data_IF_992394365980
#
_entry.id   IF_992394365980
#
_cell.length_a   1.000
_cell.length_b   1.000
_cell.length_c   1.000
_cell.angle_alpha   90.00
_cell.angle_beta   90.00
_cell.angle_gamma   90.00
#
_symmetry.space_group_name_H-M   'P 1'
#
loop_
_entity.id
_entity.type
_entity.pdbx_description
1 polymer ?
#
# COMPACT_ATOMS: atom_id res chain seq x y z
N UNK A 1 5.38 -25.46 7.07
CA UNK A 1 4.82 -25.07 5.53
C UNK A 1 5.31 -25.69 4.61
N UNK A 2 4.21 -26.22 4.06
CA UNK A 2 4.94 -27.07 3.06
C UNK A 2 6.37 -27.22 1.92
N UNK A 3 7.21 -27.42 1.49
CA UNK A 3 8.50 -26.67 1.18
C UNK A 3 7.84 -26.19 -0.17
N UNK A 4 7.11 -27.07 -0.73
CA UNK A 4 6.93 -26.74 -2.00
C UNK A 4 5.98 -25.15 -2.12
N UNK A 5 5.12 -24.97 -1.43
CA UNK A 5 4.74 -23.61 -1.00
C UNK A 5 5.81 -22.46 -0.94
N UNK A 6 6.79 -22.95 -0.06
CA UNK A 6 7.81 -21.85 0.25
C UNK A 6 8.79 -22.03 -0.88
N UNK A 7 9.14 -22.97 -1.67
CA UNK A 7 9.80 -22.68 -3.28
C UNK A 7 9.03 -21.84 -4.16
N UNK A 8 7.90 -21.53 -4.41
CA UNK A 8 6.65 -21.03 -5.11
C UNK A 8 7.06 -19.59 -4.67
N UNK A 9 6.97 -19.21 -3.11
CA UNK A 9 7.07 -17.90 -2.77
C UNK A 9 8.29 -17.27 -3.38
N UNK A 10 9.37 -17.97 -2.83
CA UNK A 10 10.85 -17.93 -3.03
C UNK A 10 10.90 -17.36 -4.44
N UNK A 11 10.73 -17.94 -5.41
CA UNK A 11 10.57 -18.13 -6.63
C UNK A 11 10.01 -17.07 -7.79
N UNK A 12 8.83 -16.57 -7.11
CA UNK A 12 8.23 -15.51 -7.33
C UNK A 12 8.83 -14.53 -6.85
N UNK A 13 9.38 -14.43 -5.60
CA UNK A 13 9.81 -12.94 -5.22
C UNK A 13 11.63 -12.53 -5.86
N UNK A 14 11.90 -14.09 -5.89
CA UNK A 14 13.58 -13.71 -6.72
C UNK A 14 13.11 -13.42 -8.51
N UNK A 15 12.10 -13.76 -9.24
CA UNK A 15 11.39 -12.96 -10.05
C UNK A 15 11.86 -11.50 -10.19
N UNK A 16 10.76 -11.15 -9.34
CA UNK A 16 10.76 -9.55 -9.60
C UNK A 16 11.88 -8.73 -9.34
N UNK A 17 12.78 -9.22 -8.01
CA UNK A 17 13.99 -8.96 -7.75
C UNK A 17 15.27 -8.97 -8.82
N UNK A 18 15.06 -9.93 -9.66
CA UNK A 18 15.85 -10.33 -10.49
C UNK A 18 15.85 -9.41 -12.34
N UNK A 19 14.38 -9.14 -12.20
CA UNK A 19 14.20 -8.01 -13.59
C UNK A 19 13.86 -6.71 -13.09
N UNK A 20 15.28 -6.34 -13.10
CA UNK A 20 15.39 -4.85 -13.44
C UNK A 20 14.41 -4.13 -13.74
N UNK A 21 13.35 -3.90 -14.90
CA UNK A 21 12.46 -3.14 -15.38
C UNK A 21 10.91 -3.22 -14.29
N UNK A 22 10.73 -4.83 -13.59
CA UNK A 22 9.85 -4.92 -12.23
C UNK A 22 10.33 -4.16 -11.23
N UNK A 23 11.37 -4.73 -10.78
CA UNK A 23 11.88 -3.76 -9.68
C UNK A 23 12.38 -2.56 -9.73
N UNK A 24 12.55 -1.44 -10.74
CA UNK A 24 12.77 -0.11 -10.37
C UNK A 24 10.96 0.39 -10.77
N UNK A 25 10.12 -0.61 -11.05
CA UNK A 25 8.54 -0.09 -11.06
C UNK A 25 8.23 -0.46 -9.83
N UNK A 26 8.34 -1.06 -8.99
CA UNK A 26 8.02 -1.44 -7.63
C UNK A 26 8.55 -0.93 -6.85
N UNK A 27 9.72 -0.13 -6.83
CA UNK A 27 10.37 1.00 -5.94
C UNK A 27 9.81 2.22 -6.22
N UNK A 28 9.72 2.66 -7.31
CA UNK A 28 10.02 4.03 -7.88
C UNK A 28 8.56 4.97 -7.22
N UNK A 29 8.01 4.03 -6.46
CA UNK A 29 6.24 4.24 -5.84
C UNK A 29 6.76 4.68 -4.78
N UNK A 30 7.41 3.71 -4.01
CA UNK A 30 7.54 3.93 -2.61
C UNK A 30 8.77 4.88 -2.26
N UNK A 31 9.84 4.97 -3.30
CA UNK A 31 10.75 6.06 -3.39
C UNK A 31 10.03 7.94 -3.40
N UNK A 32 9.45 7.98 -4.04
CA UNK A 32 8.64 8.49 -4.55
C UNK A 32 8.11 9.30 -2.99
N UNK A 33 6.98 8.38 -2.32
CA UNK A 33 6.00 8.04 -1.15
C UNK A 33 7.09 8.41 -0.06
N UNK A 34 8.20 8.23 -0.02
CA UNK A 34 9.33 7.62 1.24
C UNK A 34 10.42 8.75 1.38
N UNK A 35 10.63 9.74 0.50
CA UNK A 35 11.33 10.84 0.33
C UNK A 35 10.81 12.06 -0.30
N UNK A 36 10.20 12.08 -0.98
CA UNK A 36 10.11 13.26 -1.77
C UNK A 36 8.24 14.07 -1.41
N UNK A 37 7.62 13.16 -1.17
CA UNK A 37 6.48 14.09 -0.34
C UNK A 37 6.42 14.36 0.81
N UNK A 38 7.08 13.71 1.92
CA UNK A 38 7.58 14.01 3.13
C UNK A 38 8.67 15.30 2.79
N UNK A 39 9.45 15.13 2.45
CA UNK A 39 10.13 16.35 2.24
C UNK A 39 9.70 17.60 1.88
N UNK A 40 8.85 17.44 0.57
CA UNK A 40 7.95 18.97 0.22
C UNK A 40 6.89 19.23 1.69
N UNK A 41 6.12 17.88 1.57
CA UNK A 41 5.19 18.71 3.40
C UNK A 41 5.96 19.11 4.55
N UNK A 42 7.36 19.26 4.89
CA UNK A 42 7.89 19.36 6.35
C UNK A 42 8.78 21.27 5.15
N UNK A 43 9.32 20.86 4.08
CA UNK A 43 10.09 22.27 3.81
C UNK A 43 8.38 23.24 3.83
N UNK A 44 7.36 22.91 3.12
CA UNK A 44 6.24 23.85 3.07
C UNK A 44 6.17 24.27 4.38
N UNK A 45 5.80 23.07 5.60
CA UNK A 45 5.23 23.74 6.77
C UNK A 45 6.13 24.62 7.48
N UNK A 46 7.57 24.61 7.38
CA UNK A 46 8.64 25.47 7.82
C UNK A 46 8.94 26.71 7.11
N UNK A 47 8.75 26.84 5.36
CA UNK A 47 8.91 27.97 4.75
C UNK A 47 7.89 28.92 4.43
N UNK A 48 6.97 28.32 4.74
CA UNK A 48 5.67 28.77 4.36
C UNK A 48 4.26 28.83 5.43
N UNK A 49 4.70 29.17 6.60
CA UNK A 49 3.20 28.90 8.05
C UNK A 49 2.35 30.14 7.67
N UNK A 50 2.40 31.08 6.63
CA UNK A 50 1.21 31.93 6.89
C UNK A 50 0.03 31.51 5.49
N UNK A 51 0.37 30.47 5.22
CA UNK A 51 -0.72 29.95 3.86
C UNK A 51 -2.09 29.77 3.99
N UNK A 52 -2.98 30.43 3.30
CA UNK A 52 -4.61 29.76 4.06
C UNK A 52 -5.18 29.26 4.09
N UNK A 53 -4.33 28.37 3.02
CA UNK A 53 -4.80 26.96 3.15
C UNK A 53 -4.20 26.17 4.57
N UNK A 54 -2.89 26.43 4.89
CA UNK A 54 -2.26 26.04 5.90
C UNK A 54 -2.97 26.05 6.81
N UNK A 55 -3.47 27.00 7.19
CA UNK A 55 -4.50 27.91 8.56
C UNK A 55 -5.91 27.66 8.73
N UNK A 56 -6.46 27.09 7.31
CA UNK A 56 -7.14 26.12 7.38
C UNK A 56 -7.51 24.81 8.34
N UNK A 57 -6.67 23.76 7.65
CA UNK A 57 -6.48 22.81 7.93
C UNK A 57 -5.51 22.75 9.56
N UNK A 58 -5.17 23.98 10.53
CA UNK A 58 -4.64 24.42 12.03
C UNK A 58 -6.00 24.34 12.41
N UNK A 59 -6.59 25.00 11.95
CA UNK A 59 -8.12 25.53 12.92
C UNK A 59 -9.07 23.71 12.99
N UNK A 60 -8.71 22.70 12.33
CA UNK A 60 -9.22 21.75 12.69
C UNK A 60 -9.13 20.25 13.85
N UNK A 61 -7.53 21.17 14.35
CA UNK A 61 -6.87 20.66 15.51
C UNK A 61 -7.29 21.02 16.57
N UNK A 62 -7.40 19.89 17.71
CA UNK A 62 -8.16 20.63 19.07
C UNK A 62 -6.91 20.92 19.56
N UNK A 63 -7.39 22.36 20.13
CA UNK A 63 -6.52 23.27 20.96
C UNK A 63 -5.47 23.08 22.09
N UNK A 64 -5.55 21.35 22.44
CA UNK A 64 -4.75 20.73 23.14
C UNK A 64 -3.05 20.80 23.02
N UNK A 65 -3.20 20.84 21.28
CA UNK A 65 -2.14 20.43 20.63
C UNK A 65 -1.37 21.37 20.12
N UNK A 66 -1.44 23.05 20.85
CA UNK A 66 -0.96 23.92 20.60
C UNK A 66 0.25 24.30 21.33
N UNK A 67 1.52 23.27 21.34
CA UNK A 67 2.50 23.66 22.27
C UNK A 67 3.12 24.96 21.91
N UNK A 68 2.33 26.17 21.90
CA UNK A 68 2.83 27.53 21.34
C UNK A 68 3.58 27.80 20.18
N UNK A 69 3.47 26.75 19.50
CA UNK A 69 4.27 26.52 17.82
C UNK A 69 3.17 26.52 16.93
N UNK A 70 3.00 27.42 16.06
CA UNK A 70 2.22 26.67 14.85
C UNK A 70 3.00 25.85 13.72
N UNK A 71 4.05 25.92 13.67
CA UNK A 71 4.90 25.12 12.68
C UNK A 71 5.13 23.93 13.18
N UNK A 72 5.12 23.49 14.55
CA UNK A 72 5.12 21.78 14.83
C UNK A 72 3.75 21.59 15.07
N UNK A 73 2.92 22.15 14.79
CA UNK A 73 1.24 21.55 15.15
C UNK A 73 1.40 21.06 13.56
N UNK A 74 1.63 22.25 12.37
CA UNK A 74 1.34 21.56 11.09
C UNK A 74 1.95 20.77 10.89
N UNK A 75 3.25 20.45 11.16
CA UNK A 75 4.05 19.06 11.12
C UNK A 75 3.42 17.84 11.88
N UNK A 76 2.92 17.80 12.90
CA UNK A 76 2.14 17.01 13.99
C UNK A 76 1.04 16.54 12.79
N UNK A 77 0.23 17.40 12.13
CA UNK A 77 -0.89 17.29 11.46
C UNK A 77 -0.73 15.94 10.49
N UNK A 78 0.30 17.05 9.78
CA UNK A 78 1.28 16.41 8.25
C UNK A 78 1.57 14.78 8.63
N UNK A 79 1.85 14.74 9.73
CA UNK A 79 3.28 13.64 10.13
C UNK A 79 2.21 12.20 10.56
N UNK A 80 0.88 13.04 11.36
CA UNK A 80 0.29 11.70 12.14
C UNK A 80 -1.35 11.97 11.33
N UNK A 81 -2.02 12.67 10.29
CA UNK A 81 -3.29 12.59 9.76
C UNK A 81 -3.36 12.51 8.65
N UNK A 82 -2.22 13.43 7.93
CA UNK A 82 -1.88 13.22 6.21
C UNK A 82 -0.62 12.06 5.46
N UNK A 83 0.19 11.95 5.71
CA UNK A 83 1.05 10.85 5.40
C UNK A 83 0.75 9.69 5.08
N UNK A 84 0.23 9.11 6.70
CA UNK A 84 -0.53 8.03 6.59
C UNK A 84 -1.62 7.27 5.83
N UNK A 85 -2.23 8.06 4.93
CA UNK A 85 -3.28 8.01 3.75
C UNK A 85 -2.35 8.11 2.82
N UNK A 86 -1.63 8.68 2.19
CA UNK A 86 -0.70 8.93 1.07
C UNK A 86 -0.13 7.21 1.65
N UNK A 87 0.52 6.47 2.41
CA UNK A 87 1.36 5.34 2.27
C UNK A 87 0.93 4.42 1.98
N UNK A 88 -0.84 4.63 1.86
CA UNK A 88 -2.14 3.28 1.61
C UNK A 88 -1.33 2.78 0.36
N UNK A 89 -1.27 3.90 -0.84
CA UNK A 89 -0.47 3.74 -2.28
C UNK A 89 0.03 2.42 -2.17
N UNK A 90 1.39 2.75 -1.47
CA UNK A 90 2.64 1.55 -1.57
C UNK A 90 2.06 0.07 -1.71
N UNK A 91 1.59 -0.40 -0.39
CA UNK A 91 0.83 -1.66 -0.41
C UNK A 91 0.31 -2.17 -1.56
N UNK A 92 -0.83 -1.22 -1.96
CA UNK A 92 -1.40 -1.06 -3.28
C UNK A 92 -1.11 -1.52 -4.56
N UNK A 93 0.08 -0.94 -4.71
CA UNK A 93 0.77 -0.79 -5.83
C UNK A 93 1.47 -2.13 -5.63
N UNK A 94 2.50 -2.37 -4.61
CA UNK A 94 3.31 -3.05 -4.40
C UNK A 94 2.73 -4.72 -5.16
N UNK A 95 1.97 -4.43 -3.83
CA UNK A 95 1.08 -6.25 -4.19
C UNK A 95 -0.16 -6.23 -5.50
N UNK A 96 -0.51 -5.26 -6.29
CA UNK A 96 -0.66 -5.53 -7.73
C UNK A 96 0.07 -5.76 -8.58
N UNK A 97 1.27 -5.10 -8.43
CA UNK A 97 2.87 -5.46 -9.60
C UNK A 97 3.09 -7.04 -9.37
N UNK A 98 3.21 -7.39 -7.50
CA UNK A 98 3.82 -8.48 -7.25
C UNK A 98 2.46 -9.56 -8.05
N UNK A 99 1.18 -9.36 -7.66
CA UNK A 99 0.08 -10.33 -8.37
C UNK A 99 0.18 -10.25 -10.10
N UNK A 100 0.36 -9.31 -10.83
CA UNK A 100 0.02 -9.00 -11.70
C UNK A 100 1.08 -9.79 -12.86
N UNK A 101 2.53 -9.87 -12.04
CA UNK A 101 3.50 -10.61 -12.53
C UNK A 101 3.18 -12.37 -12.32
N UNK A 102 2.75 -12.97 -10.88
CA UNK A 102 2.64 -13.56 -10.58
C UNK A 102 1.73 -14.46 -11.51
N UNK A 103 0.46 -13.71 -11.64
CA UNK A 103 -0.34 -14.64 -12.12
C UNK A 103 -0.82 -14.17 -13.88
N UNK A 104 -0.94 -13.09 -14.17
CA UNK A 104 -1.04 -13.00 -15.82
C UNK A 104 0.76 -12.63 -16.54
N UNK A 105 1.72 -12.48 -15.59
CA UNK A 105 3.33 -12.80 -16.77
C UNK A 105 3.52 -14.02 -16.59
N UNK A 106 2.82 -15.03 -15.88
CA UNK A 106 2.85 -16.41 -16.20
C UNK A 106 2.03 -16.67 -17.36
N UNK A 107 0.72 -16.60 -17.34
CA UNK A 107 0.22 -16.44 -18.15
C UNK A 107 0.75 -16.27 -19.75
N UNK A 108 1.09 -14.77 -19.72
CA UNK A 108 1.68 -14.16 -20.89
C UNK A 108 2.98 -14.93 -21.29
N UNK A 109 3.60 -15.57 -20.76
CA UNK A 109 5.08 -16.17 -20.69
C UNK A 109 4.55 -18.04 -21.11
N UNK A 110 3.15 -18.23 -21.38
CA UNK A 110 2.98 -19.50 -20.99
C UNK A 110 3.60 -20.73 -19.92
N UNK A 111 4.16 -19.91 -19.25
CA UNK A 111 4.45 -20.62 -18.28
C UNK A 111 3.73 -21.60 -16.41
N UNK A 112 2.06 -21.02 -16.95
CA UNK A 112 1.09 -21.46 -15.84
C UNK A 112 0.87 -22.91 -16.49
N UNK A 113 0.57 -23.23 -17.57
CA UNK A 113 0.44 -24.98 -18.17
C UNK A 113 1.86 -25.66 -17.62
N UNK A 114 2.95 -25.10 -17.02
CA UNK A 114 4.06 -26.02 -16.63
C UNK A 114 3.72 -26.03 -15.46
N UNK A 115 3.08 -25.22 -14.29
CA UNK A 115 2.92 -25.42 -13.17
C UNK A 115 1.52 -26.05 -12.52
N UNK A 116 0.97 -26.18 -13.89
CA UNK A 116 -0.32 -27.28 -13.14
C UNK A 116 0.00 -28.51 -13.57
N UNK A 117 1.21 -28.82 -14.09
CA UNK A 117 1.78 -30.34 -14.13
C UNK A 117 2.36 -30.82 -12.84
N UNK A 118 3.07 -29.95 -11.80
CA UNK A 118 3.57 -29.82 -10.73
C UNK A 118 3.03 -30.53 -10.02
N UNK A 119 3.06 -31.20 -8.50
CA UNK A 119 2.34 -32.36 -7.89
C UNK A 119 1.70 -31.69 -6.89
N UNK A 120 0.89 -30.41 -7.31
CA UNK A 120 0.28 -29.38 -6.15
C UNK A 120 -0.71 -29.19 -6.60
N UNK A 121 -1.90 -29.30 -5.81
CA UNK A 121 -3.13 -28.54 -6.06
C UNK A 121 -3.51 -27.20 -6.51
N UNK A 122 -4.51 -26.83 -6.94
CA UNK A 122 -4.46 -25.36 -7.70
C UNK A 122 -4.94 -24.86 -6.35
N UNK A 123 -5.42 -25.14 -5.50
CA UNK A 123 -5.51 -24.10 -3.88
C UNK A 123 -4.13 -23.83 -3.75
N UNK A 124 -3.63 -24.84 -3.72
CA UNK A 124 -1.96 -24.84 -3.35
C UNK A 124 -1.41 -23.76 -3.58
N UNK A 125 -1.02 -23.62 -5.26
CA UNK A 125 -0.54 -22.86 -6.20
C UNK A 125 -1.55 -21.30 -5.63
N UNK A 126 -2.54 -21.43 -6.02
CA UNK A 126 -3.09 -20.11 -5.58
C UNK A 126 -3.10 -19.59 -4.15
N UNK A 127 -2.55 -20.13 -2.55
CA UNK A 127 -2.58 -19.60 -1.72
C UNK A 127 -1.25 -19.13 -1.68
N UNK A 128 -0.17 -19.85 -2.46
CA UNK A 128 1.25 -19.41 -2.30
C UNK A 128 1.69 -18.51 -3.13
N UNK A 129 0.66 -18.02 -4.37
CA UNK A 129 0.74 -16.71 -4.96
C UNK A 129 0.13 -15.38 -4.19
N UNK A 130 -0.80 -16.02 -3.50
CA UNK A 130 -1.64 -14.88 -2.85
C UNK A 130 -0.20 -14.60 -1.57
N UNK A 131 0.09 -15.24 -0.65
CA UNK A 131 0.89 -15.21 0.06
C UNK A 131 2.06 -14.63 -0.12
N UNK A 132 2.83 -14.74 -1.42
CA UNK A 132 3.92 -14.17 -2.42
C UNK A 132 3.90 -12.75 -2.00
N UNK A 133 2.56 -12.70 -3.08
CA UNK A 133 1.72 -10.84 -3.16
C UNK A 133 1.77 -10.22 -2.22
N UNK A 134 1.17 -10.58 -0.96
CA UNK A 134 1.15 -10.06 0.23
C UNK A 134 2.31 -10.04 0.86
N UNK A 135 3.43 -10.84 1.08
CA UNK A 135 4.34 -10.90 1.71
C UNK A 135 5.34 -9.72 1.69
N UNK A 136 5.87 -9.90 -0.15
CA UNK A 136 6.20 -8.68 -0.76
C UNK A 136 5.94 -7.50 -0.40
N UNK A 137 4.70 -7.05 -0.57
CA UNK A 137 3.95 -5.76 -0.37
C UNK A 137 3.66 -5.70 1.02
N UNK A 138 3.92 -6.33 1.90
CA UNK A 138 4.31 -5.92 3.55
C UNK A 138 5.53 -5.44 3.76
N UNK A 139 6.46 -6.10 3.11
CA UNK A 139 8.07 -5.97 3.20
C UNK A 139 8.46 -4.52 2.68
N UNK A 140 7.81 -4.21 1.53
CA UNK A 140 8.09 -3.58 0.88
C UNK A 140 7.49 -2.11 1.50
N UNK A 141 6.37 -2.05 2.11
CA UNK A 141 5.73 -1.03 3.24
C UNK A 141 6.61 -0.32 4.35
N UNK A 142 6.54 -2.01 5.07
CA UNK A 142 7.33 -1.47 6.06
C UNK A 142 8.76 -0.81 5.73
N UNK A 143 9.65 -1.58 5.20
CA UNK A 143 10.73 -1.21 4.39
C UNK A 143 10.40 0.48 4.12
N UNK A 144 9.50 0.80 3.35
CA UNK A 144 8.97 2.16 3.16
C UNK A 144 8.89 3.14 4.08
N UNK A 145 8.16 2.18 5.29
CA UNK A 145 7.62 3.85 6.71
C UNK A 145 9.20 3.42 7.72
N UNK A 146 9.82 2.77 7.60
CA UNK A 146 11.29 2.79 8.29
C UNK A 146 12.16 3.95 7.62
N UNK A 147 12.06 3.56 6.35
CA UNK A 147 12.90 4.91 5.49
C UNK A 147 12.32 6.29 5.32
N UNK A 148 10.74 6.10 5.54
CA UNK A 148 10.24 7.32 5.76
C UNK A 148 10.58 8.04 6.82
N UNK A 149 9.88 7.31 8.07
CA UNK A 149 10.45 7.72 8.97
C UNK A 149 11.92 8.68 9.83
N UNK A 150 12.62 7.34 9.10
CA UNK A 150 14.28 8.07 9.22
C UNK A 150 14.18 9.89 8.64
N UNK A 151 13.91 9.95 6.87
CA UNK A 151 13.43 11.00 6.85
C UNK A 151 13.44 12.04 7.53
N UNK A 152 11.81 11.86 7.44
CA UNK A 152 10.94 12.79 8.38
C UNK A 152 12.15 13.33 9.73
N UNK A 153 12.12 12.09 10.81
CA UNK A 153 13.14 12.36 11.71
C UNK A 153 13.71 13.57 11.85
N UNK A 154 15.02 12.80 10.23
CA UNK A 154 16.09 13.80 10.18
C UNK A 154 15.63 15.17 9.75
N UNK A 155 14.87 15.49 9.00
CA UNK A 155 14.48 16.74 8.09
C UNK A 155 13.83 17.61 9.74
N UNK A 156 13.26 17.06 10.31
CA UNK A 156 12.55 18.24 11.65
C UNK A 156 13.72 18.03 12.79
N UNK A 157 13.91 16.83 12.87
CA UNK A 157 15.68 17.35 14.00
C UNK A 157 16.56 18.44 13.01
N UNK A 158 16.69 18.56 12.27
CA UNK A 158 17.77 19.72 11.52
C UNK A 158 16.82 20.81 11.38
N UNK A 159 15.73 21.20 10.72
CA UNK A 159 15.12 22.36 10.96
C UNK A 159 14.30 23.26 12.00
N UNK A 160 13.90 21.95 12.86
CA UNK A 160 13.66 22.55 14.49
C UNK A 160 13.99 21.73 15.55
N UNK A 161 14.70 20.93 15.94
CA UNK A 161 15.45 20.60 16.98
C UNK A 161 14.63 19.73 17.84
N UNK A 162 13.50 19.36 17.40
CA UNK A 162 12.38 18.52 17.45
C UNK A 162 12.45 17.00 17.30
N UNK A 163 11.84 16.01 18.12
CA UNK A 163 11.59 14.39 17.23
C UNK A 163 10.10 14.58 17.44
N UNK A 164 9.49 13.69 16.65
CA UNK A 164 8.15 13.67 16.35
C UNK A 164 7.81 12.28 16.41
N UNK A 165 6.39 12.11 17.48
CA UNK A 165 6.21 10.61 17.82
C UNK A 165 5.06 9.89 16.78
N UNK A 166 5.49 8.83 16.25
CA UNK A 166 4.46 8.14 15.37
C UNK A 166 3.18 8.03 16.19
N UNK A 167 1.98 8.95 15.69
CA UNK A 167 0.66 8.67 16.05
C UNK A 167 0.08 7.56 16.21
N UNK A 168 -0.75 6.92 17.35
CA UNK A 168 -1.84 5.32 16.78
C UNK A 168 -2.58 5.22 15.13
N UNK A 169 -2.47 6.65 14.55
CA UNK A 169 -3.20 6.20 13.02
C UNK A 169 -2.03 5.19 12.43
N UNK A 170 -0.82 5.31 12.61
CA UNK A 170 0.34 4.57 11.84
C UNK A 170 0.13 3.19 12.32
N UNK A 171 0.00 2.79 13.83
CA UNK A 171 -0.07 1.37 13.75
C UNK A 171 -1.84 0.72 13.34
N UNK A 172 -2.34 1.85 13.25
CA UNK A 172 -3.90 1.61 12.52
C UNK A 172 -3.27 0.88 11.10
N UNK A 173 -2.84 2.00 10.42
CA UNK A 173 -2.75 1.69 8.69
C UNK A 173 -1.85 0.27 9.08
N UNK A 174 -0.51 0.48 9.14
CA UNK A 174 0.18 -0.66 9.40
C UNK A 174 0.17 -2.10 9.59
N UNK A 175 -0.79 -2.27 10.85
CA UNK A 175 -1.05 -3.32 11.03
C UNK A 175 -2.73 -4.02 10.91
N UNK A 176 -3.27 -2.85 10.41
CA UNK A 176 -4.97 -3.18 10.15
C UNK A 176 -5.20 -2.68 8.55
N UNK A 177 -4.95 -1.58 7.98
CA UNK A 177 -5.81 -1.03 6.84
C UNK A 177 -4.39 -1.84 5.53
N UNK A 178 -3.48 -1.46 5.98
CA UNK A 178 -2.49 -1.67 4.84
C UNK A 178 -2.49 -3.14 4.51
N UNK A 179 -2.77 -4.25 5.39
CA UNK A 179 -2.69 -5.87 4.91
C UNK A 179 -4.02 -5.94 4.40
N UNK A 180 -5.16 -5.21 4.87
CA UNK A 180 -6.30 -5.45 4.25
C UNK A 180 -6.20 -4.81 2.76
N UNK A 181 -5.93 -3.46 2.98
CA UNK A 181 -6.10 -2.94 0.60
C UNK A 181 -5.20 -4.08 0.08
N UNK A 182 -4.06 -4.60 0.74
CA UNK A 182 -3.13 -5.31 0.05
C UNK A 182 -3.51 -6.64 -0.39
N UNK A 183 -4.82 -7.38 0.62
CA UNK A 183 -5.38 -8.59 0.28
C UNK A 183 -6.48 -7.86 -0.85
N UNK A 184 -7.10 -7.00 -0.84
CA UNK A 184 -8.30 -6.68 -1.86
C UNK A 184 -7.43 -6.34 -3.45
N UNK A 185 -6.07 -5.83 -3.00
CA UNK A 185 -5.17 -5.49 -4.46
C UNK A 185 -5.21 -7.08 -5.22
N UNK A 186 -4.64 -7.88 -4.03
CA UNK A 186 -4.43 -9.04 -4.77
C UNK A 186 -5.48 -9.57 -5.40
N UNK A 187 -6.51 -9.56 -4.73
CA UNK A 187 -7.84 -10.37 -5.21
C UNK A 187 -8.81 -9.67 -6.18
N UNK A 188 -8.18 -8.40 -6.46
CA UNK A 188 -9.25 -7.70 -7.62
C UNK A 188 -8.00 -8.41 -8.86
N UNK A 189 -6.85 -8.65 -9.09
CA UNK A 189 -5.93 -8.62 -9.91
C UNK A 189 -6.22 -10.26 -10.70
N UNK A 190 -5.94 -11.40 -9.27
CA UNK A 190 -6.43 -12.61 -9.41
C UNK A 190 -7.98 -12.59 -10.52
N UNK A 191 -8.73 -11.27 -10.37
CA UNK A 191 -10.23 -11.90 -10.82
C UNK A 191 -10.17 -11.80 -12.35
N UNK A 192 -9.07 -10.38 -12.45
CA UNK A 192 -8.96 -9.76 -13.23
C UNK A 192 -8.27 -10.64 -14.72
N UNK A 193 -6.77 -11.55 -13.90
CA UNK A 193 -5.92 -12.14 -14.44
C UNK A 193 -6.63 -13.44 -15.31
N UNK A 194 -8.01 -13.69 -15.30
CA UNK A 194 -8.73 -14.29 -16.18
C UNK A 194 -8.72 -13.85 -18.32
N UNK A 195 -9.13 -12.44 -17.31
CA UNK A 195 -9.61 -11.81 -19.15
C UNK A 195 -7.89 -10.86 -19.43
N UNK A 196 -7.08 -10.84 -18.44
CA UNK A 196 -6.24 -9.90 -18.97
C UNK A 196 -4.82 -10.49 -19.93
N UNK A 197 -4.99 -9.89 -20.91
CA UNK A 197 -3.80 -9.82 -21.68
C UNK A 197 -2.46 -9.45 -21.88
N UNK A 198 -2.31 -8.78 -20.63
CA UNK A 198 -1.07 -8.26 -20.37
C UNK A 198 -1.01 -7.83 -19.15
N UNK A 199 0.34 -7.47 -18.21
CA UNK A 199 0.51 -7.48 -17.14
C UNK A 199 0.30 -5.63 -17.14
N UNK A 200 0.24 -5.01 -17.67
CA UNK A 200 -0.04 -3.29 -17.69
C UNK A 200 -1.81 -3.35 -17.38
N UNK A 201 -2.23 -4.37 -18.20
CA UNK A 201 -3.48 -4.04 -17.98
C UNK A 201 -3.98 -4.67 -16.75
N UNK A 202 -3.67 -5.73 -16.10
CA UNK A 202 -3.92 -6.65 -15.04
C UNK A 202 -4.25 -5.41 -14.04
N UNK A 203 -2.92 -4.07 -14.17
CA UNK A 203 -2.51 -3.91 -13.14
C UNK A 203 -3.79 -2.38 -13.01
N UNK A 204 -4.40 -2.36 -14.19
CA UNK A 204 -5.08 -1.38 -14.09
C UNK A 204 -6.27 -1.75 -13.25
N UNK A 205 -6.75 -2.83 -12.51
CA UNK A 205 -8.08 -3.11 -11.78
C UNK A 205 -7.56 -2.43 -10.60
N UNK A 206 -5.70 -2.66 -10.19
CA UNK A 206 -5.61 -1.73 -8.80
C UNK A 206 -6.64 -0.28 -8.91
N UNK A 207 -6.49 0.51 -9.60
CA UNK A 207 -7.08 2.14 -9.64
C UNK A 207 -8.32 2.12 -9.35
N UNK A 208 -9.35 0.84 -9.57
CA UNK A 208 -10.26 1.07 -8.20
C UNK A 208 -10.66 1.50 -7.17
N UNK A 209 -9.52 0.69 -6.43
CA UNK A 209 -8.69 0.95 -5.29
C UNK A 209 -8.48 2.38 -4.90
N UNK A 210 -7.12 2.59 -5.79
CA UNK A 210 -6.78 3.67 -5.94
C UNK A 210 -7.88 5.04 -5.68
N UNK A 211 -8.60 4.88 -6.63
CA UNK A 211 -10.05 6.06 -6.82
C UNK A 211 -10.45 6.67 -5.33
N UNK A 212 -10.69 5.84 -4.29
CA UNK A 212 -11.91 5.87 -3.20
C UNK A 212 -10.56 6.66 -2.16
N UNK A 213 -9.39 6.26 -2.27
CA UNK A 213 -8.22 6.53 -1.21
C UNK A 213 -7.95 7.96 -1.71
N UNK A 214 -7.88 8.15 -3.39
CA UNK A 214 -7.75 9.16 -3.70
C UNK A 214 -8.76 10.86 -3.10
N UNK A 215 -9.87 10.34 -3.31
CA UNK A 215 -10.96 10.98 -2.69
C UNK A 215 -10.75 10.85 -1.14
N UNK A 216 -10.21 9.99 -0.44
CA UNK A 216 -9.99 10.21 0.66
C UNK A 216 -8.77 11.31 1.26
N UNK A 217 -8.00 11.51 0.48
CA UNK A 217 -7.12 12.19 0.29
C UNK A 217 -6.98 13.84 -0.18
N UNK A 218 -7.53 14.01 -0.93
CA UNK A 218 -8.28 15.02 -1.04
C UNK A 218 -9.18 15.36 0.14
N UNK A 219 -9.87 14.94 0.34
CA UNK A 219 -10.70 14.74 2.18
C UNK A 219 -9.92 15.24 2.83
N UNK A 220 -8.33 14.94 3.09
CA UNK A 220 -7.85 15.45 4.21
C UNK A 220 -6.96 16.79 4.03
N UNK A 221 -6.45 17.22 2.74
CA UNK A 221 -6.01 17.93 2.16
C UNK A 221 -6.87 19.44 2.22
N UNK A 222 -8.07 19.36 1.78
CA UNK A 222 -9.17 20.47 1.59
C UNK A 222 -9.42 20.66 3.09
N UNK A 223 -8.89 19.83 4.19
CA UNK A 223 -9.40 20.37 5.13
C UNK A 223 -10.73 19.54 5.71
N UNK A 224 -11.81 18.94 5.49
CA UNK A 224 -13.23 18.75 4.56
C UNK A 224 -13.18 17.81 6.21
N UNK A 225 -12.34 16.41 5.91
CA UNK A 225 -12.29 15.66 7.21
C UNK A 225 -11.21 15.29 7.51
N UNK A 226 -10.63 15.30 9.01
CA UNK A 226 -9.46 14.73 9.50
C UNK A 226 -9.80 12.75 9.74
N UNK A 227 -8.90 11.97 9.27
CA UNK A 227 -9.43 10.83 9.74
C UNK A 227 -8.43 10.76 11.37
N UNK A 228 -9.27 10.00 12.43
CA UNK A 228 -9.23 9.88 13.76
C UNK A 228 -8.70 8.28 13.86
N UNK A 229 -7.97 7.84 14.32
CA UNK A 229 -7.67 6.68 14.61
C UNK A 229 -8.93 5.35 15.10
N UNK A 230 -10.25 6.64 15.24
CA UNK A 230 -11.46 5.09 15.53
C UNK A 230 -11.84 5.25 14.06
N UNK A 231 -12.05 6.53 13.31
CA UNK A 231 -12.39 6.07 12.10
C UNK A 231 -11.76 5.36 11.27
N UNK A 232 -10.20 5.43 11.18
CA UNK A 232 -9.49 4.07 10.70
C UNK A 232 -9.55 2.71 11.04
N UNK A 233 -9.96 2.76 12.06
CA UNK A 233 -9.97 1.12 13.00
C UNK A 233 -11.22 0.90 12.04
N UNK A 234 -12.35 1.25 12.19
CA UNK A 234 -13.51 1.52 11.32
C UNK A 234 -13.42 1.02 9.71
N UNK A 235 -13.19 1.74 9.44
CA UNK A 235 -12.58 1.45 7.80
C UNK A 235 -11.47 0.36 7.48
N UNK A 236 -10.79 -0.22 8.43
CA UNK A 236 -10.30 -1.31 8.70
C UNK A 236 -10.86 -2.52 8.66
N UNK A 237 -11.64 -2.68 9.61
CA UNK A 237 -12.38 -3.47 9.34
C UNK A 237 -13.76 -3.53 8.88
N UNK A 238 -14.09 -2.80 7.79
CA UNK A 238 -15.16 -2.80 6.73
C UNK A 238 -13.89 -3.07 5.42
N UNK A 239 -13.12 -3.18 5.42
CA UNK A 239 -11.66 -3.51 3.95
C UNK A 239 -11.29 -5.21 4.79
N UNK A 240 -11.12 -5.29 6.17
CA UNK A 240 -11.26 -7.16 6.15
C UNK A 240 -11.76 -7.82 6.17
N UNK A 241 -13.16 -7.31 6.71
CA UNK A 241 -14.85 -7.98 5.92
C UNK A 241 -14.59 -8.06 4.22
N UNK A 242 -14.42 -6.82 3.60
CA UNK A 242 -14.36 -7.30 2.03
C UNK A 242 -13.84 -7.92 1.66
N UNK A 243 -12.16 -7.57 2.15
CA UNK A 243 -10.40 -8.69 1.86
C UNK A 243 -11.11 -10.22 2.02
N UNK A 244 -11.69 -10.83 3.06
CA UNK A 244 -12.40 -11.83 3.53
C UNK A 244 -13.35 -12.53 2.45
N UNK A 245 -14.58 -11.77 2.03
CA UNK A 245 -15.30 -11.99 1.44
C UNK A 245 -14.90 -12.13 0.08
N UNK A 246 -14.06 -11.49 -0.79
CA UNK A 246 -13.16 -11.37 -1.81
C UNK A 246 -11.70 -12.69 -1.81
N UNK A 247 -11.31 -13.16 -1.09
CA UNK A 247 -10.84 -13.77 -1.24
C UNK A 247 -11.14 -15.42 -0.79
N UNK A 248 -12.44 -15.67 -0.58
CA UNK A 248 -13.35 -16.77 -0.39
C UNK A 248 -13.60 -17.00 -1.91
N UNK A 249 -14.09 -15.99 -2.52
CA UNK A 249 -15.07 -15.98 -4.05
C UNK A 249 -14.35 -16.21 -4.58
N UNK A 250 -12.49 -15.90 -4.64
CA UNK A 250 -11.68 -16.38 -5.57
C UNK A 250 -11.46 -17.37 -5.41
N UNK A 251 -10.81 -18.14 -4.51
CA UNK A 251 -10.71 -19.62 -4.00
C UNK A 251 -11.62 -20.57 -4.58
N UNK A 252 -12.50 -20.37 -4.48
CA UNK A 252 -14.29 -20.71 -5.30
C UNK A 252 -13.89 -20.80 -6.70
N UNK A 253 -13.79 -19.51 -7.20
CA UNK A 253 -13.94 -18.96 -8.79
C UNK A 253 -12.72 -19.59 -9.43
N UNK A 254 -11.38 -20.03 -8.85
CA UNK A 254 -10.53 -20.24 -9.07
C UNK A 254 -10.31 -21.89 -9.78
N UNK A 255 -11.14 -22.05 -10.78
CA UNK A 255 -11.26 -23.16 -11.64
C UNK A 255 -10.37 -23.10 -13.46
N UNK A 256 -9.67 -24.02 -13.40
CA UNK A 256 -8.38 -24.71 -14.39
C UNK A 256 -8.95 -23.54 -15.68
N UNK A 257 -10.19 -24.06 -16.19
CA UNK A 257 -10.45 -23.51 -17.42
C UNK A 257 -11.55 -22.35 -17.92
N UNK A 258 -11.10 -21.46 -16.65
CA UNK A 258 -11.45 -19.96 -16.64
C UNK A 258 -10.16 -18.89 -16.84
N UNK A 259 -8.83 -19.62 -16.77
CA UNK A 259 -7.94 -19.00 -16.90
C UNK A 259 -6.95 -19.66 -18.44
N UNK A 260 -7.61 -20.31 -19.08
CA UNK A 260 -7.25 -21.06 -20.54
C UNK A 260 -7.75 -20.55 -21.42
N UNK A 261 -9.32 -19.82 -21.27
CA UNK A 261 -10.05 -18.48 -22.05
C UNK A 261 -9.28 -17.45 -22.29
#
# INVERSE_FOLDING_TARGET
>A
MNKAISAIIKKDLHSITANRRFFISLLIVPLLFTLLLPSVFVLTAYFVPEDPDVQAMLELLPQETWAGDPGFALLHLIFNYILPVFFLIIPIMASSIMAASSFVGEKEKHTLETLFYAPLSLDQIFRSKVLASFLLSMAVSLLSFLGMFIVVEAEIFFLMGTFLVPGPNWLVILALLSPSVSLIAVTLIVKGSAKAQSMEESQQSAVFLILPLLLLIVGQVSGLMLLSPWILLILSLICIGIACILLKRAVKGFAYERLLE
#
